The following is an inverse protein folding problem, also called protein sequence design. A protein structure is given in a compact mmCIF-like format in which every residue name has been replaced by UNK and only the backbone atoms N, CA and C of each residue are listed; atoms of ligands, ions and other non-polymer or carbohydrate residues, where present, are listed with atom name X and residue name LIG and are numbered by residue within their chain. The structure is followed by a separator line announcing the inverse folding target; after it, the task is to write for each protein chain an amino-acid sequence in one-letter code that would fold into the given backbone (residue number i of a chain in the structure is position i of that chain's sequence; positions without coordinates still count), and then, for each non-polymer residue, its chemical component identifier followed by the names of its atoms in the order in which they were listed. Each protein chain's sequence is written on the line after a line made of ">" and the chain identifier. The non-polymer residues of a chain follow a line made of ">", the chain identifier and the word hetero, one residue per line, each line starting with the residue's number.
data_IF_916449859451
#
_entry.id   IF_916449859451
#
_cell.length_a   1.000
_cell.length_b   1.000
_cell.length_c   1.000
_cell.angle_alpha   90.00
_cell.angle_beta   90.00
_cell.angle_gamma   90.00
#
_symmetry.space_group_name_H-M   'P 1'
#
loop_
_entity.id
_entity.type
_entity.pdbx_description
1 polymer ?
#
# COMPACT_ATOMS: atom_id res chain seq x y z
N UNK A 1 -7.34 -10.62 -3.53
CA UNK A 1 -6.39 -10.88 -2.42
C UNK A 1 -5.44 -11.96 -2.70
N UNK A 2 -4.45 -12.56 -3.19
CA UNK A 2 -3.79 -13.57 -3.31
C UNK A 2 -2.88 -13.80 -2.18
N UNK A 3 -3.41 -15.29 -1.18
CA UNK A 3 -2.15 -15.42 -0.50
C UNK A 3 -1.06 -16.19 -0.40
N UNK A 4 0.14 -15.19 -0.31
CA UNK A 4 1.41 -16.37 -0.43
C UNK A 4 1.65 -16.83 1.18
N UNK A 5 2.92 -17.32 1.12
CA UNK A 5 3.59 -18.24 2.16
C UNK A 5 4.00 -17.38 3.44
N UNK A 6 3.83 -17.25 4.96
CA UNK A 6 4.03 -16.48 6.29
C UNK A 6 3.15 -15.31 5.97
N UNK A 7 2.63 -15.05 7.45
CA UNK A 7 1.81 -14.46 7.50
C UNK A 7 1.66 -13.28 7.63
N UNK A 8 2.13 -12.37 6.55
CA UNK A 8 2.53 -10.96 6.20
C UNK A 8 1.23 -10.50 4.65
N UNK A 9 0.57 -9.41 4.31
CA UNK A 9 0.17 -8.76 3.36
C UNK A 9 0.74 -7.88 2.54
N UNK A 10 1.15 -8.05 1.28
CA UNK A 10 1.89 -7.20 -0.01
C UNK A 10 0.89 -6.25 -0.51
N UNK A 11 1.66 -5.51 -0.77
CA UNK A 11 1.30 -3.89 -0.97
C UNK A 11 1.88 -4.30 -2.50
N UNK A 12 0.66 -4.48 -4.08
CA UNK A 12 1.12 -3.92 -5.61
C UNK A 12 0.15 -3.50 -6.38
N UNK A 13 0.81 -2.80 -7.33
CA UNK A 13 0.59 -1.79 -8.08
C UNK A 13 -0.85 -2.61 -8.77
N UNK A 14 -1.63 -2.08 -9.19
CA UNK A 14 -2.91 -2.11 -9.74
C UNK A 14 -2.96 -2.15 -11.34
N UNK A 15 -2.43 -1.54 -12.18
CA UNK A 15 -1.37 -0.80 -13.11
C UNK A 15 -0.06 -0.25 -13.52
N UNK A 16 0.28 0.06 -14.34
CA UNK A 16 1.72 1.04 -14.21
C UNK A 16 1.57 1.98 -13.69
N UNK A 17 2.41 2.78 -12.82
CA UNK A 17 2.79 3.93 -12.84
C UNK A 17 3.83 4.91 -13.41
N UNK A 18 2.95 5.77 -13.62
CA UNK A 18 3.65 7.04 -14.43
C UNK A 18 4.19 8.33 -13.29
N UNK A 19 5.44 8.38 -13.20
CA UNK A 19 6.10 9.53 -12.37
C UNK A 19 5.21 11.01 -12.94
N UNK A 20 5.49 10.82 -14.30
CA UNK A 20 4.81 12.35 -14.55
C UNK A 20 3.75 12.60 -15.22
N UNK A 21 2.74 11.10 -14.47
CA UNK A 21 1.19 11.94 -14.07
C UNK A 21 1.14 12.09 -12.79
N UNK A 22 1.36 11.34 -11.72
CA UNK A 22 1.42 11.09 -10.61
C UNK A 22 2.68 10.56 -9.97
N UNK A 23 3.64 11.51 -8.95
CA UNK A 23 4.99 11.74 -8.42
C UNK A 23 4.42 10.77 -7.17
N UNK A 24 3.71 10.91 -6.58
CA UNK A 24 3.75 10.57 -5.23
C UNK A 24 2.03 10.24 -4.70
N UNK A 25 2.11 9.05 -3.91
CA UNK A 25 0.71 8.76 -3.23
C UNK A 25 0.85 8.38 -2.03
N UNK A 26 -0.17 9.02 -1.19
CA UNK A 26 -0.15 8.41 0.18
C UNK A 26 -1.39 7.61 0.16
N UNK A 27 -1.37 6.39 1.01
CA UNK A 27 -2.08 5.23 0.95
C UNK A 27 -2.14 4.68 2.38
N UNK A 28 -3.67 4.98 2.74
CA UNK A 28 -3.74 4.36 4.13
C UNK A 28 -4.22 3.58 4.06
N UNK A 29 -3.97 2.35 5.28
CA UNK A 29 -3.52 0.72 5.04
C UNK A 29 -4.48 1.08 6.22
N UNK A 30 -5.74 0.49 6.68
CA UNK A 30 -6.08 -0.01 7.97
C UNK A 30 -6.77 -1.82 7.96
N UNK A 31 -6.04 -1.90 9.45
CA UNK A 31 -6.30 -3.36 9.94
C UNK A 31 -7.06 -2.84 11.07
N UNK A 32 -8.17 -4.51 11.11
CA UNK A 32 -9.68 -4.68 11.62
C UNK A 32 -9.24 -5.79 12.28
N UNK A 33 -9.41 -6.03 13.99
CA UNK A 33 -9.78 -7.33 14.42
C UNK A 33 -10.66 -8.03 14.00
N UNK A 34 -11.05 -9.29 14.62
CA UNK A 34 -12.14 -10.11 14.59
C UNK A 34 -13.18 -9.84 15.67
N UNK A 35 -13.18 -9.18 16.52
CA UNK A 35 -13.52 -8.51 17.57
C UNK A 35 -15.61 -8.19 17.12
N UNK A 36 -16.06 -8.06 18.49
CA UNK A 36 -17.61 -7.76 17.81
C UNK A 36 -18.12 -6.72 19.19
N UNK A 37 -17.92 -5.33 19.48
CA UNK A 37 -17.79 -5.10 17.84
C UNK A 37 -15.97 -4.85 17.79
N UNK A 38 -15.55 -4.95 16.46
CA UNK A 38 -14.61 -5.01 15.70
C UNK A 38 -13.97 -3.70 16.14
N UNK A 39 -12.59 -3.54 16.55
CA UNK A 39 -11.52 -2.39 16.69
C UNK A 39 -10.65 -2.67 15.73
N UNK A 40 -10.15 -1.32 15.04
CA UNK A 40 -9.20 -0.72 14.07
C UNK A 40 -8.10 0.07 13.82
N UNK A 41 -7.12 0.09 13.17
CA UNK A 41 -5.98 0.98 13.41
C UNK A 41 -5.60 1.04 11.99
N UNK A 42 -4.92 2.60 11.97
CA UNK A 42 -4.52 2.83 10.41
C UNK A 42 -2.90 3.10 10.19
N UNK A 43 -2.42 3.36 9.14
CA UNK A 43 -1.01 3.75 8.59
C UNK A 43 -1.08 4.46 7.61
N UNK A 44 -0.47 5.14 7.35
CA UNK A 44 -0.35 5.83 6.11
C UNK A 44 1.09 5.55 5.40
N UNK A 45 1.35 5.01 3.98
CA UNK A 45 2.52 4.93 3.19
C UNK A 45 2.68 5.89 2.56
N UNK A 46 3.49 6.93 2.55
CA UNK A 46 4.06 7.91 1.72
C UNK A 46 5.12 7.11 0.87
N UNK A 47 4.54 7.36 -0.04
CA UNK A 47 4.54 6.45 -1.77
C UNK A 47 5.39 7.21 -2.79
N UNK A 48 6.64 7.26 -3.36
CA UNK A 48 7.64 8.25 -3.76
C UNK A 48 8.01 7.49 -5.51
N UNK A 49 7.16 7.26 -6.51
CA UNK A 49 7.45 6.93 -7.81
C UNK A 49 8.70 7.51 -8.39
N UNK A 50 9.93 6.63 -8.01
CA UNK A 50 11.44 6.85 -8.66
C UNK A 50 11.11 6.76 -10.38
N UNK A 51 11.97 7.97 -11.29
CA UNK A 51 12.29 7.99 -13.01
C UNK A 51 13.55 7.14 -12.61
N UNK A 52 13.62 6.54 -13.70
CA UNK A 52 15.11 5.43 -14.29
C UNK A 52 16.26 6.52 -14.20
N UNK A 53 15.86 7.67 -14.63
CA UNK A 53 17.21 8.64 -14.83
C UNK A 53 17.61 9.61 -12.77
N UNK A 54 16.52 9.55 -12.10
CA UNK A 54 16.92 9.81 -10.46
C UNK A 54 18.14 8.56 -9.57
N UNK A 55 19.10 8.23 -10.10
CA UNK A 55 20.10 7.78 -10.17
C UNK A 55 21.07 8.93 -10.06
#
# INVERSE_FOLDING_TARGET
>A
LEKSFEDYYRVVTARELDREEVAEYNVTVRAADGGSPALWSSAVLALRVLDVNDN
#
